data_IF_548379917347
#
_entry.id   IF_548379917347
#
_cell.length_a   1.000
_cell.length_b   1.000
_cell.length_c   1.000
_cell.angle_alpha   90.00
_cell.angle_beta   90.00
_cell.angle_gamma   90.00
#
_symmetry.space_group_name_H-M   'P 1'
#
loop_
_entity.id
_entity.type
_entity.pdbx_description
1 polymer ?
#
# COMPACT_ATOMS: atom_id res chain seq x y z
N UNK A 1 32.32 57.40 -34.18
CA UNK A 1 32.84 55.65 -34.20
C UNK A 1 32.72 55.72 -32.81
N UNK A 2 33.15 54.08 -32.59
CA UNK A 2 32.94 53.27 -30.92
C UNK A 2 34.42 53.22 -30.64
N UNK A 3 34.62 53.61 -29.49
CA UNK A 3 36.15 53.80 -28.60
C UNK A 3 36.08 52.11 -28.64
N UNK A 4 37.99 51.74 -29.26
CA UNK A 4 37.89 50.74 -29.11
C UNK A 4 38.10 50.09 -27.70
N UNK A 5 37.89 50.75 -27.11
CA UNK A 5 37.50 50.57 -25.49
C UNK A 5 36.38 49.98 -24.48
N UNK A 6 35.43 50.78 -25.40
CA UNK A 6 34.01 50.60 -25.28
C UNK A 6 33.53 48.94 -25.81
N UNK A 7 34.30 48.74 -27.19
CA UNK A 7 34.55 47.63 -27.74
C UNK A 7 34.70 46.34 -27.02
N UNK A 8 35.94 46.80 -26.38
CA UNK A 8 37.01 45.67 -25.88
C UNK A 8 36.06 44.95 -24.27
N UNK A 9 35.36 46.38 -23.37
CA UNK A 9 34.84 46.13 -22.45
C UNK A 9 33.26 45.49 -22.66
N UNK A 10 32.49 45.75 -23.38
CA UNK A 10 31.91 44.72 -23.86
C UNK A 10 31.82 43.50 -24.31
N UNK A 11 33.36 43.10 -25.26
CA UNK A 11 33.01 41.92 -25.49
C UNK A 11 33.77 40.94 -24.12
N UNK A 12 34.02 41.29 -23.51
CA UNK A 12 34.66 40.91 -21.84
C UNK A 12 33.03 40.70 -21.05
N UNK A 13 32.42 41.75 -20.81
CA UNK A 13 30.97 41.48 -20.64
C UNK A 13 30.16 40.02 -20.93
N UNK A 14 30.41 39.94 -21.96
CA UNK A 14 29.76 39.24 -23.00
C UNK A 14 30.18 37.56 -22.87
N UNK A 15 31.93 37.62 -22.68
CA UNK A 15 32.35 36.09 -22.29
C UNK A 15 31.88 35.90 -20.69
N UNK A 16 32.50 36.78 -19.68
CA UNK A 16 31.68 36.57 -18.56
C UNK A 16 30.36 35.81 -18.52
N UNK A 17 29.17 36.86 -19.20
CA UNK A 17 27.89 36.03 -19.08
C UNK A 17 28.11 34.66 -19.96
N UNK A 18 28.34 34.20 -21.28
CA UNK A 18 28.65 33.08 -21.42
C UNK A 18 29.47 32.26 -20.55
N UNK A 19 30.32 32.11 -19.65
CA UNK A 19 31.06 31.17 -18.70
C UNK A 19 29.82 31.04 -17.69
N UNK A 20 29.25 31.84 -17.37
CA UNK A 20 28.63 31.73 -16.58
C UNK A 20 27.40 30.87 -16.88
N UNK A 21 27.02 31.04 -17.89
CA UNK A 21 25.53 30.05 -18.62
C UNK A 21 25.96 28.80 -18.55
N UNK A 22 27.52 28.57 -18.99
CA UNK A 22 28.35 27.30 -19.92
C UNK A 22 28.06 26.75 -17.77
N UNK A 23 28.53 27.56 -16.97
CA UNK A 23 29.09 26.45 -15.87
C UNK A 23 27.42 26.00 -15.36
N UNK A 24 26.39 26.88 -15.76
CA UNK A 24 25.04 26.74 -14.99
C UNK A 24 24.59 25.40 -15.84
N UNK A 25 24.60 25.28 -17.30
CA UNK A 25 24.12 24.22 -17.72
C UNK A 25 25.09 22.78 -17.47
N UNK A 26 26.34 22.70 -17.19
CA UNK A 26 27.11 22.03 -17.06
C UNK A 26 26.80 20.91 -16.01
N UNK A 27 26.67 21.96 -14.79
CA UNK A 27 25.63 21.77 -12.83
C UNK A 27 24.37 20.91 -13.40
N UNK A 28 23.65 21.62 -13.96
CA UNK A 28 22.23 20.73 -14.60
C UNK A 28 22.23 19.43 -14.98
N UNK A 29 23.14 19.53 -16.61
CA UNK A 29 23.52 18.21 -17.24
C UNK A 29 23.59 16.99 -16.16
N UNK A 30 24.89 17.45 -14.91
CA UNK A 30 25.86 16.67 -14.66
C UNK A 30 24.63 15.97 -13.44
N UNK A 31 23.44 17.05 -13.06
CA UNK A 31 22.35 16.28 -11.60
C UNK A 31 21.20 15.81 -12.58
N UNK A 32 20.91 16.51 -13.59
CA UNK A 32 20.01 15.22 -14.39
C UNK A 32 20.84 13.90 -14.57
N UNK A 33 22.19 13.81 -15.08
CA UNK A 33 22.77 12.17 -15.23
C UNK A 33 22.37 11.66 -13.79
N UNK A 34 22.88 12.26 -13.00
CA UNK A 34 22.75 11.63 -11.76
C UNK A 34 21.46 11.06 -11.41
N UNK A 35 20.30 11.72 -11.82
CA UNK A 35 18.98 11.25 -11.57
C UNK A 35 18.32 9.99 -12.53
N UNK A 36 18.68 10.23 -13.39
CA UNK A 36 18.52 9.33 -14.64
C UNK A 36 19.16 7.94 -14.41
N UNK A 37 20.52 7.99 -14.44
CA UNK A 37 21.23 6.28 -13.33
C UNK A 37 20.66 6.34 -12.42
N UNK A 38 20.11 6.85 -10.97
CA UNK A 38 19.51 6.46 -10.12
C UNK A 38 17.88 6.00 -10.18
N UNK A 39 17.24 6.50 -10.94
CA UNK A 39 15.85 6.07 -11.75
C UNK A 39 16.20 4.57 -12.93
N UNK A 40 16.93 4.79 -12.88
CA UNK A 40 17.44 3.22 -13.82
C UNK A 40 17.11 2.11 -13.06
N UNK A 41 18.39 2.56 -12.02
CA UNK A 41 18.98 1.69 -10.91
C UNK A 41 17.61 1.04 -10.16
N UNK A 42 16.68 1.91 -9.90
CA UNK A 42 15.31 1.32 -9.20
C UNK A 42 14.47 1.24 -10.11
N UNK A 43 14.54 1.32 -11.35
CA UNK A 43 13.69 0.22 -12.33
C UNK A 43 13.41 -0.97 -12.41
N UNK A 44 15.25 -1.12 -12.93
CA UNK A 44 15.83 -2.64 -13.28
C UNK A 44 15.49 -3.16 -11.36
N UNK A 45 16.00 -2.90 -10.50
CA UNK A 45 15.96 -3.50 -9.25
C UNK A 45 13.77 -3.81 -8.83
N UNK A 46 13.31 -2.76 -9.29
CA UNK A 46 12.01 -2.96 -9.25
C UNK A 46 10.96 -3.98 -10.23
N UNK A 47 11.72 -3.81 -11.34
CA UNK A 47 11.63 -5.39 -12.96
C UNK A 47 12.02 -6.65 -12.45
N UNK A 48 13.52 -6.72 -11.84
CA UNK A 48 13.91 -7.83 -11.33
C UNK A 48 12.50 -8.61 -10.19
N UNK A 49 12.25 -7.76 -8.99
CA UNK A 49 11.84 -7.96 -8.23
C UNK A 49 9.95 -8.54 -8.75
N UNK A 50 9.62 -7.59 -9.63
CA UNK A 50 7.96 -8.13 -10.58
C UNK A 50 8.10 -9.27 -10.95
N UNK A 51 9.63 -9.72 -11.70
CA UNK A 51 9.55 -10.73 -12.83
C UNK A 51 9.58 -11.89 -11.48
N UNK A 52 10.39 -11.91 -10.06
CA UNK A 52 10.67 -13.26 -9.37
C UNK A 52 8.72 -13.52 -9.03
N UNK A 53 8.50 -11.92 -8.50
CA UNK A 53 7.05 -12.36 -7.97
C UNK A 53 6.24 -12.43 -9.10
N UNK A 54 6.26 -12.43 -10.15
CA UNK A 54 5.09 -13.10 -10.96
C UNK A 54 5.59 -14.25 -11.39
N UNK A 55 6.94 -14.80 -11.15
CA UNK A 55 7.00 -16.03 -11.73
C UNK A 55 6.71 -17.32 -10.15
N UNK A 56 6.90 -16.69 -9.37
CA UNK A 56 5.91 -17.33 -7.86
C UNK A 56 4.56 -17.16 -7.77
N UNK A 57 4.03 -16.36 -8.29
CA UNK A 57 2.50 -16.38 -8.80
C UNK A 57 2.48 -17.60 -9.62
N UNK A 58 2.87 -17.85 -10.86
CA UNK A 58 2.35 -18.70 -11.96
C UNK A 58 2.65 -20.04 -10.87
N UNK A 59 3.69 -20.30 -10.24
CA UNK A 59 4.08 -21.55 -9.91
C UNK A 59 2.78 -21.97 -8.67
N UNK A 60 2.71 -21.09 -8.27
CA UNK A 60 1.24 -21.42 -7.22
C UNK A 60 0.08 -21.06 -7.95
N UNK A 61 -0.22 -20.43 -9.11
CA UNK A 61 -1.22 -20.58 -9.99
C UNK A 61 -1.24 -22.27 -10.07
N UNK A 62 -0.18 -22.63 -10.50
CA UNK A 62 0.13 -24.27 -11.36
C UNK A 62 -0.44 -25.16 -10.53
N UNK A 63 0.10 -24.76 -9.07
CA UNK A 63 -0.06 -26.25 -8.18
C UNK A 63 -1.73 -26.06 -7.63
N UNK A 64 -2.46 -24.87 -7.43
CA UNK A 64 -3.59 -24.36 -7.10
C UNK A 64 -4.47 -25.46 -8.72
N UNK A 65 -4.01 -25.50 -9.21
CA UNK A 65 -4.55 -26.09 -11.09
C UNK A 65 -4.46 -27.38 -10.76
N UNK A 66 -3.46 -28.07 -10.93
CA UNK A 66 -3.31 -28.88 -10.44
C UNK A 66 -3.75 -29.88 -9.17
N UNK A 67 -4.37 -29.29 -8.33
CA UNK A 67 -4.62 -29.83 -7.63
C UNK A 67 -6.20 -30.09 -7.88
N UNK A 68 -6.88 -31.56 -7.62
CA UNK A 68 -8.23 -31.75 -8.01
C UNK A 68 -9.22 -31.26 -7.83
N UNK A 69 -10.11 -30.98 -8.57
CA UNK A 69 -11.55 -29.74 -8.13
C UNK A 69 -11.65 -30.79 -7.22
N UNK A 70 -12.29 -29.81 -5.91
CA UNK A 70 -12.89 -30.35 -4.75
C UNK A 70 -14.48 -30.89 -5.37
N UNK A 71 -14.97 -32.21 -4.48
CA UNK A 71 -16.05 -32.76 -4.57
C UNK A 71 -17.30 -32.22 -5.41
N UNK A 72 -18.16 -32.08 -5.90
CA UNK A 72 -18.89 -31.33 -6.82
C UNK A 72 -20.13 -30.81 -5.52
N UNK A 73 -20.43 -31.36 -4.70
CA UNK A 73 -20.73 -31.22 -3.04
C UNK A 73 -20.41 -30.13 -2.72
N UNK A 74 -18.98 -29.83 -2.16
CA UNK A 74 -18.33 -28.72 -1.84
C UNK A 74 -18.20 -27.70 -2.90
N UNK A 75 -18.12 -27.94 -3.91
CA UNK A 75 -18.34 -26.81 -4.95
C UNK A 75 -19.66 -26.21 -5.15
N UNK A 76 -21.25 -26.81 -5.00
CA UNK A 76 -22.77 -26.63 -5.06
C UNK A 76 -22.26 -25.51 -3.64
N UNK A 77 -21.80 -26.18 -2.68
CA UNK A 77 -22.47 -25.60 -1.48
C UNK A 77 -21.19 -24.35 -0.74
N UNK A 78 -20.07 -23.74 -1.98
CA UNK A 78 -19.69 -22.62 -1.95
C UNK A 78 -20.26 -21.90 -2.67
N UNK A 79 -20.85 -22.12 -3.93
CA UNK A 79 -21.56 -21.61 -4.77
C UNK A 79 -22.45 -21.02 -4.17
N UNK A 80 -23.51 -21.84 -3.46
CA UNK A 80 -24.86 -21.23 -2.75
C UNK A 80 -24.50 -20.42 -1.23
N UNK A 81 -23.20 -20.64 -1.05
CA UNK A 81 -22.55 -19.78 0.00
C UNK A 81 -22.45 -18.38 -0.01
N UNK A 82 -21.53 -17.99 -1.27
CA UNK A 82 -20.90 -16.97 -1.78
C UNK A 82 -23.04 -16.51 -2.29
N UNK A 83 -23.41 -16.93 -3.10
CA UNK A 83 -24.88 -16.43 -3.50
C UNK A 83 -25.78 -15.86 -2.08
N UNK A 84 -25.75 -16.60 -1.21
CA UNK A 84 -26.66 -16.28 -0.18
C UNK A 84 -25.44 -15.10 0.89
N UNK A 85 -24.44 -15.27 0.96
CA UNK A 85 -23.51 -14.18 1.42
C UNK A 85 -23.69 -12.98 0.60
N UNK A 86 -24.21 -12.99 -1.09
CA UNK A 86 -24.30 -11.22 -1.61
C UNK A 86 -25.57 -11.11 -1.11
N UNK A 87 -26.70 -12.14 -1.11
CA UNK A 87 -28.05 -11.53 -0.52
C UNK A 87 -28.04 -11.13 0.87
N UNK A 88 -27.46 -11.70 1.51
CA UNK A 88 -27.03 -10.90 3.21
C UNK A 88 -26.14 -9.72 3.26
N UNK A 89 -25.68 -9.20 1.99
CA UNK A 89 -24.51 -8.33 2.36
C UNK A 89 -25.12 -6.92 2.19
N UNK A 90 -26.08 -6.21 1.56
CA UNK A 90 -27.04 -5.08 2.06
C UNK A 90 -27.29 -4.89 3.61
N UNK A 91 -28.15 -5.87 4.37
CA UNK A 91 -28.33 -5.81 5.38
C UNK A 91 -27.19 -5.99 6.34
N UNK A 92 -26.28 -6.08 6.26
CA UNK A 92 -24.49 -6.19 6.84
C UNK A 92 -23.71 -4.85 6.86
N UNK A 93 -23.77 -4.20 5.65
CA UNK A 93 -23.28 -3.32 4.84
C UNK A 93 -23.47 -2.02 5.83
N UNK A 94 -24.73 -1.19 6.27
CA UNK A 94 -24.68 -0.28 7.57
C UNK A 94 -23.18 -0.85 8.88
N UNK A 95 -23.57 -1.57 9.07
CA UNK A 95 -22.91 -2.57 10.38
C UNK A 95 -21.23 -2.59 10.08
N UNK A 96 -20.68 -2.65 8.69
CA UNK A 96 -19.26 -3.49 8.55
C UNK A 96 -18.91 -1.88 8.43
N UNK A 97 -19.94 -0.86 7.64
CA UNK A 97 -19.47 0.47 7.24
C UNK A 97 -19.52 1.50 8.90
N UNK A 98 -19.60 1.04 9.95
CA UNK A 98 -20.16 1.49 11.29
C UNK A 98 -20.90 2.45 11.71
N UNK A 99 -21.95 2.40 10.62
CA UNK A 99 -23.09 3.28 10.19
C UNK A 99 -24.35 2.98 11.06
N UNK A 100 -24.45 1.58 11.72
CA UNK A 100 -25.29 0.93 12.15
C UNK A 100 -25.16 -0.50 13.13
N UNK A 101 -26.61 -0.56 13.66
CA UNK A 101 -26.34 -1.62 14.69
C UNK A 101 -26.39 -3.09 13.79
N UNK A 102 -25.62 -4.09 14.28
CA UNK A 102 -25.72 -5.26 13.66
C UNK A 102 -26.59 -5.82 13.38
N UNK A 103 -27.28 -6.11 11.82
CA UNK A 103 -28.24 -7.23 11.54
C UNK A 103 -28.26 -7.93 12.92
N UNK A 104 -29.55 -7.96 13.42
CA UNK A 104 -30.32 -8.42 14.68
C UNK A 104 -30.45 -10.12 14.36
N UNK A 105 -30.01 -10.99 14.68
CA UNK A 105 -30.40 -12.52 14.41
C UNK A 105 -32.00 -12.43 15.03
N UNK A 106 -32.89 -12.73 14.05
CA UNK A 106 -34.45 -12.82 14.30
C UNK A 106 -34.75 -13.81 15.86
N UNK A 107 -34.87 -13.07 16.72
CA UNK A 107 -35.45 -13.79 18.28
C UNK A 107 -35.47 -15.00 18.24
N UNK A 108 -34.53 -15.88 18.75
CA UNK A 108 -35.24 -16.82 19.84
C UNK A 108 -34.30 -17.58 20.76
N UNK A 109 -34.18 -16.34 22.09
CA UNK A 109 -33.72 -17.14 22.94
C UNK A 109 -34.17 -15.77 24.18
N UNK A 110 -34.67 -15.91 24.33
CA UNK A 110 -35.14 -14.84 25.95
C UNK A 110 -35.04 -16.46 27.10
N UNK A 111 -33.90 -16.49 27.92
CA UNK A 111 -33.87 -16.90 29.37
C UNK A 111 -33.57 -15.62 30.30
N UNK A 112 -34.90 -15.68 30.91
CA UNK A 112 -35.55 -14.62 31.79
C UNK A 112 -34.44 -14.69 32.48
N UNK A 113 -34.85 -12.63 33.45
CA UNK A 113 -33.86 -12.68 34.67
C UNK A 113 -33.55 -13.55 35.50
N UNK A 114 -32.64 -13.70 35.80
CA UNK A 114 -32.35 -13.90 37.60
C UNK A 114 -30.60 -13.10 37.75
N UNK A 115 -31.47 -12.30 39.01
CA UNK A 115 -30.46 -11.16 39.80
C UNK A 115 -30.07 -12.13 40.64
N UNK A 116 -28.42 -12.19 40.94
CA UNK A 116 -27.82 -12.43 42.12
C UNK A 116 -26.36 -12.43 41.47
N UNK A 117 -26.06 -11.24 42.01
CA UNK A 117 -24.92 -10.94 42.58
C UNK A 117 -23.72 -11.71 43.34
N UNK A 118 -22.53 -10.90 43.32
CA UNK A 118 -21.16 -10.71 44.02
C UNK A 118 -20.22 -11.77 43.70
N UNK A 119 -19.10 -12.19 43.30
CA UNK A 119 -17.59 -11.89 43.61
C UNK A 119 -16.82 -12.01 42.72
N UNK A 120 -16.16 -10.88 43.07
CA UNK A 120 -15.14 -10.51 42.60
C UNK A 120 -13.92 -11.43 42.01
N UNK A 121 -12.81 -11.13 40.88
CA UNK A 121 -11.72 -11.59 40.71
C UNK A 121 -11.91 -10.51 39.33
N UNK A 122 -10.37 -9.95 39.18
CA UNK A 122 -9.67 -9.45 38.21
C UNK A 122 -9.28 -10.06 36.91
N UNK A 123 -10.51 -10.78 35.85
CA UNK A 123 -9.15 -11.66 34.55
C UNK A 123 -9.01 -10.83 33.58
N UNK A 124 -7.42 -10.31 33.86
CA UNK A 124 -6.98 -9.82 32.46
C UNK A 124 -7.53 -10.74 31.33
N UNK A 125 -8.18 -9.75 30.40
CA UNK A 125 -7.95 -10.35 29.00
C UNK A 125 -7.28 -9.82 27.99
N UNK A 126 -6.81 -10.92 27.28
CA UNK A 126 -5.68 -10.52 26.55
C UNK A 126 -6.02 -10.11 24.96
N UNK A 127 -5.74 -9.05 24.77
CA UNK A 127 -5.20 -8.44 23.56
C UNK A 127 -5.40 -9.08 22.31
N UNK A 128 -6.04 -10.33 21.56
CA UNK A 128 -5.66 -10.67 20.67
C UNK A 128 -6.36 -10.62 19.52
N UNK A 129 -5.60 -10.02 18.73
CA UNK A 129 -6.40 -9.59 17.58
C UNK A 129 -5.60 -8.72 16.39
N UNK A 130 -4.70 -7.97 17.23
CA UNK A 130 -4.05 -7.01 16.42
C UNK A 130 -2.69 -7.18 16.30
N UNK A 131 -1.87 -7.74 14.87
CA UNK A 131 -0.37 -7.37 14.51
C UNK A 131 0.38 -6.87 14.85
N UNK A 132 1.55 -6.50 15.81
CA UNK A 132 2.35 -6.29 16.46
C UNK A 132 2.73 -4.84 15.73
N UNK A 133 2.71 -3.47 16.07
CA UNK A 133 3.18 -2.38 15.67
C UNK A 133 4.61 -2.16 15.53
N UNK A 134 5.18 -1.91 14.67
CA UNK A 134 6.49 -1.91 14.65
C UNK A 134 6.62 -0.58 15.70
N UNK A 135 7.76 -0.74 16.70
CA UNK A 135 8.03 0.53 17.76
C UNK A 135 8.84 1.60 17.04
N UNK A 136 8.81 2.78 16.95
CA UNK A 136 9.40 3.77 17.08
C UNK A 136 10.99 3.94 17.94
N UNK A 137 11.79 4.28 16.69
CA UNK A 137 13.21 4.98 17.69
C UNK A 137 13.07 5.49 18.74
N UNK A 138 13.67 5.45 19.80
CA UNK A 138 13.57 6.42 21.09
C UNK A 138 14.60 7.87 20.51
N UNK A 139 14.43 8.99 20.11
CA UNK A 139 14.89 9.87 20.16
C UNK A 139 16.41 10.05 21.28
N UNK A 140 17.07 10.35 20.84
CA UNK A 140 18.35 10.81 21.77
C UNK A 140 18.20 12.30 21.81
#
# INVERSE_FOLDING_TARGET
>A
MYDESELSKKHEDILGKRAELLEQMEIQYQHQKVKKKQQSTMSKAAQERNAQLLGDIKTLEDKLRMKQPLHPDVLTLETCYWASMEENLPEWEPFLLGRGPAPGHRRAWSPGRRRQENTGVPRDTQDRGLPPRPRKPRAV
#
